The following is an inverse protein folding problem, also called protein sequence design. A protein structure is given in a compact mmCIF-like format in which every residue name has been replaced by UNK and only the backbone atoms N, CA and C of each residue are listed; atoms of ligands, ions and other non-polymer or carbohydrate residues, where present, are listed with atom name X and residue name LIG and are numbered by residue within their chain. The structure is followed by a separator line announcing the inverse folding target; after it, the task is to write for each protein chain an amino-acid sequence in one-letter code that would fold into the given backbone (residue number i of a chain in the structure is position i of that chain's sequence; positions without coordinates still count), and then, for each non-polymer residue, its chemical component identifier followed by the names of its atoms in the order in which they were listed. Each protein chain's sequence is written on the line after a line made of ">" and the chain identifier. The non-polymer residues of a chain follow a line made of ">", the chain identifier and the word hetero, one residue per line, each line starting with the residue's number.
data_IF_835339286154
#
_entry.id   IF_835339286154
#
_cell.length_a   1.000
_cell.length_b   1.000
_cell.length_c   1.000
_cell.angle_alpha   90.00
_cell.angle_beta   90.00
_cell.angle_gamma   90.00
#
_symmetry.space_group_name_H-M   'P 1'
#
loop_
_entity.id
_entity.type
_entity.pdbx_description
1 polymer ?
#
# COMPACT_ATOMS: atom_id res chain seq x y z
N UNK A 1 -26.89 -41.98 32.25
CA UNK A 1 -25.75 -42.86 32.13
C UNK A 1 -24.70 -42.38 30.84
N UNK A 2 -23.74 -42.66 31.12
CA UNK A 2 -22.62 -42.23 29.73
C UNK A 2 -22.60 -40.73 29.26
N UNK A 3 -22.15 -39.57 29.59
CA UNK A 3 -20.43 -39.42 29.45
C UNK A 3 -19.79 -39.98 28.42
N UNK A 4 -18.77 -38.64 27.37
CA UNK A 4 -17.60 -38.03 26.69
C UNK A 4 -17.98 -37.25 26.81
N UNK A 5 -16.92 -36.60 27.09
CA UNK A 5 -15.74 -35.42 26.71
C UNK A 5 -15.13 -35.28 25.64
N UNK A 6 -14.18 -35.02 25.69
CA UNK A 6 -13.63 -33.61 25.74
C UNK A 6 -12.70 -33.12 25.07
N UNK A 7 -12.76 -31.53 24.52
CA UNK A 7 -11.30 -30.85 24.32
C UNK A 7 -11.39 -29.34 23.85
N UNK A 8 -12.11 -28.61 24.65
CA UNK A 8 -11.31 -26.99 24.38
C UNK A 8 -9.84 -26.97 25.05
N UNK A 9 -8.76 -26.95 24.30
CA UNK A 9 -7.74 -26.75 24.88
C UNK A 9 -7.33 -25.42 25.20
N UNK A 10 -7.39 -24.87 26.17
CA UNK A 10 -7.38 -23.47 26.78
C UNK A 10 -5.65 -23.80 27.47
N UNK A 11 -4.40 -22.75 26.85
CA UNK A 11 -3.52 -23.04 27.78
C UNK A 11 -2.72 -21.78 28.72
N UNK A 12 -3.72 -22.04 29.99
CA UNK A 12 -3.71 -20.93 30.63
C UNK A 12 -1.67 -20.62 30.71
N UNK A 13 -1.89 -19.39 31.39
CA UNK A 13 -0.67 -18.14 31.76
C UNK A 13 -0.28 -18.88 33.07
N UNK A 14 1.18 -19.31 33.37
CA UNK A 14 1.78 -19.57 34.68
C UNK A 14 1.74 -17.92 35.62
N UNK A 15 1.16 -18.37 36.71
CA UNK A 15 1.35 -17.09 37.49
C UNK A 15 2.67 -17.77 38.40
N UNK A 16 3.31 -16.90 38.48
CA UNK A 16 4.51 -17.50 39.61
C UNK A 16 4.50 -15.83 40.67
N UNK A 17 3.98 -16.00 41.75
CA UNK A 17 4.40 -14.99 42.94
C UNK A 17 4.61 -16.06 43.80
N UNK A 18 6.02 -15.71 44.46
CA UNK A 18 6.51 -16.12 45.94
C UNK A 18 7.04 -14.94 46.43
N UNK A 19 6.55 -14.82 47.50
CA UNK A 19 6.50 -13.79 48.51
C UNK A 19 7.64 -14.67 49.82
N UNK A 20 8.61 -14.19 50.13
CA UNK A 20 9.60 -14.35 51.56
C UNK A 20 10.21 -15.12 52.07
N UNK A 21 11.40 -15.05 52.79
CA UNK A 21 12.13 -15.40 53.94
C UNK A 21 12.84 -14.41 53.96
N UNK A 22 13.43 -13.44 55.16
CA UNK A 22 14.38 -13.13 55.47
C UNK A 22 15.03 -13.58 55.90
N UNK A 23 16.62 -13.67 56.14
CA UNK A 23 17.49 -13.88 57.08
C UNK A 23 19.12 -13.58 57.00
N UNK A 24 19.46 -12.96 58.27
CA UNK A 24 20.66 -11.79 58.23
C UNK A 24 22.30 -12.76 58.19
N UNK A 25 23.05 -12.04 57.63
CA UNK A 25 24.69 -12.43 57.86
C UNK A 25 25.51 -11.85 57.12
N UNK A 26 25.80 -10.79 57.36
CA UNK A 26 27.38 -10.23 57.10
C UNK A 26 28.44 -9.83 55.55
N UNK A 27 29.15 -8.63 55.86
CA UNK A 27 29.95 -8.25 55.11
C UNK A 27 30.13 -7.81 53.80
N UNK A 28 30.48 -6.52 53.65
CA UNK A 28 31.74 -5.65 52.51
C UNK A 28 32.38 -6.54 51.00
N UNK A 29 31.06 -5.82 50.07
CA UNK A 29 32.00 -5.27 48.80
C UNK A 29 30.99 -4.33 48.19
N UNK A 30 31.50 -2.97 47.74
CA UNK A 30 30.27 -2.53 46.92
C UNK A 30 30.96 -2.48 45.47
N UNK A 31 30.99 -3.23 44.94
CA UNK A 31 31.40 -3.55 43.85
C UNK A 31 29.88 -2.81 42.66
N UNK A 32 30.60 -1.40 42.57
CA UNK A 32 29.93 -0.36 41.62
C UNK A 32 30.13 -1.03 40.37
N UNK A 33 28.82 -1.82 39.78
CA UNK A 33 28.38 -2.24 38.43
C UNK A 33 28.09 -1.13 38.07
N UNK A 34 28.89 -0.27 37.56
CA UNK A 34 28.37 0.52 36.33
C UNK A 34 27.15 0.16 35.75
N UNK A 35 25.90 -0.04 35.76
CA UNK A 35 24.81 -0.39 34.81
C UNK A 35 24.93 0.31 33.67
N UNK A 36 25.67 0.14 32.41
CA UNK A 36 25.31 0.37 31.47
C UNK A 36 24.07 0.03 30.66
N UNK A 37 23.53 1.08 30.91
CA UNK A 37 22.17 1.65 30.52
C UNK A 37 22.55 1.38 28.88
N UNK A 38 22.29 0.71 27.80
CA UNK A 38 22.53 0.39 26.54
C UNK A 38 21.37 1.71 27.04
N UNK A 39 21.17 2.70 26.00
CA UNK A 39 20.29 4.02 25.69
C UNK A 39 19.82 3.27 24.50
N UNK A 40 18.58 2.87 24.46
CA UNK A 40 17.89 1.80 23.40
C UNK A 40 18.13 3.24 22.74
N UNK A 41 18.26 3.16 21.29
CA UNK A 41 18.36 4.35 20.37
C UNK A 41 16.94 4.30 19.97
N UNK A 42 16.37 5.10 20.66
CA UNK A 42 14.85 5.25 20.02
C UNK A 42 14.82 5.41 18.86
N UNK A 43 13.76 4.28 18.02
CA UNK A 43 14.01 4.39 16.39
C UNK A 43 12.77 5.59 16.79
N UNK A 44 12.91 6.81 16.79
CA UNK A 44 11.79 7.67 16.10
C UNK A 44 10.51 6.90 14.98
N UNK A 45 9.47 6.29 15.31
CA UNK A 45 8.46 6.11 14.37
C UNK A 45 7.46 7.24 13.83
N UNK A 46 7.41 7.07 12.58
CA UNK A 46 7.12 7.76 11.68
C UNK A 46 5.54 7.57 11.30
N UNK A 47 4.56 8.11 11.00
CA UNK A 47 3.01 7.61 10.57
C UNK A 47 3.54 7.57 8.79
N UNK A 48 3.09 6.61 7.93
CA UNK A 48 3.21 6.94 7.02
C UNK A 48 2.24 8.35 5.78
N UNK A 49 1.53 8.70 6.29
CA UNK A 49 0.73 10.13 5.65
C UNK A 49 1.38 11.37 6.25
N UNK A 50 2.98 11.19 7.08
CA UNK A 50 4.09 11.51 6.72
C UNK A 50 5.22 11.13 5.92
N UNK A 51 5.56 10.14 5.90
CA UNK A 51 6.46 9.19 5.00
C UNK A 51 6.53 9.12 3.95
N UNK A 52 5.33 8.89 3.23
CA UNK A 52 4.57 8.78 1.99
C UNK A 52 5.03 10.62 1.33
N UNK A 53 6.06 10.70 0.67
CA UNK A 53 5.77 12.51 -0.04
C UNK A 53 5.06 12.66 -1.32
N UNK A 54 4.88 11.26 -1.99
CA UNK A 54 4.58 11.21 -3.55
C UNK A 54 3.61 10.23 -3.89
N UNK A 55 2.91 10.12 -4.83
CA UNK A 55 2.52 8.95 -5.41
C UNK A 55 2.01 8.88 -6.69
N UNK A 56 2.71 8.08 -7.55
CA UNK A 56 2.87 8.43 -9.02
C UNK A 56 2.00 6.97 -9.69
N UNK A 57 1.45 6.79 -11.17
CA UNK A 57 1.27 6.12 -11.56
C UNK A 57 1.88 5.51 -12.67
N UNK A 58 2.43 4.29 -12.84
CA UNK A 58 3.15 3.96 -13.66
C UNK A 58 2.18 2.96 -14.90
N UNK A 59 2.28 2.87 -16.23
CA UNK A 59 1.01 2.68 -17.26
C UNK A 59 1.72 2.50 -18.14
N UNK A 60 0.95 2.17 -19.24
CA UNK A 60 1.02 1.91 -20.82
C UNK A 60 -0.48 2.13 -21.44
N UNK A 61 -0.20 2.25 -22.70
CA UNK A 61 -1.16 2.68 -23.74
C UNK A 61 -1.80 1.53 -24.52
N UNK A 62 -2.59 0.48 -24.20
CA UNK A 62 -3.39 -0.14 -25.02
C UNK A 62 -4.29 0.23 -25.99
N UNK A 63 -4.94 -1.14 -26.94
CA UNK A 63 -6.45 -1.08 -27.34
C UNK A 63 -7.31 -0.42 -26.94
N UNK A 64 -7.42 -0.04 -25.56
CA UNK A 64 -8.70 0.49 -24.71
C UNK A 64 -8.14 1.65 -24.29
N UNK A 65 -6.96 1.89 -23.97
CA UNK A 65 -6.46 3.23 -23.79
C UNK A 65 -5.16 3.14 -22.39
N UNK A 66 -5.10 3.56 -22.05
CA UNK A 66 -4.18 3.62 -20.63
C UNK A 66 -5.05 2.74 -19.92
N UNK A 67 -3.86 2.27 -19.13
CA UNK A 67 -3.98 1.47 -17.97
C UNK A 67 -2.89 1.59 -17.23
N UNK A 68 -2.92 1.85 -15.19
CA UNK A 68 -1.88 1.89 -14.47
C UNK A 68 -1.50 0.17 -14.40
N UNK A 69 -0.07 -0.01 -14.46
CA UNK A 69 0.31 -0.91 -13.96
C UNK A 69 1.10 -0.97 -12.88
N UNK A 70 1.66 0.09 -12.73
CA UNK A 70 2.18 0.01 -10.95
C UNK A 70 1.69 1.44 -10.22
N UNK A 71 1.58 1.37 -9.20
CA UNK A 71 1.83 2.34 -8.50
C UNK A 71 2.86 2.43 -7.92
N UNK A 72 3.60 3.74 -7.52
CA UNK A 72 5.25 4.34 -7.28
C UNK A 72 4.71 4.72 -6.12
N UNK A 73 5.06 4.27 -4.96
CA UNK A 73 5.20 5.42 -3.27
C UNK A 73 6.48 5.71 -3.26
N UNK A 74 6.80 7.10 -3.07
CA UNK A 74 7.88 7.99 -2.82
C UNK A 74 7.61 7.95 -1.72
N UNK A 75 9.20 7.55 -0.76
CA UNK A 75 8.69 7.84 0.76
C UNK A 75 10.44 9.01 0.92
N UNK A 76 9.68 9.84 2.15
CA UNK A 76 10.81 10.41 2.30
C UNK A 76 12.31 10.19 3.03
N UNK A 77 12.09 8.99 3.00
CA UNK A 77 13.73 7.99 3.17
C UNK A 77 13.50 6.74 2.83
N UNK A 78 14.89 6.11 2.44
CA UNK A 78 14.74 4.61 2.11
C UNK A 78 14.28 3.61 2.84
N UNK A 79 13.37 2.95 2.14
CA UNK A 79 12.69 1.91 2.84
C UNK A 79 13.41 0.44 2.86
N UNK A 80 13.54 -0.29 3.31
CA UNK A 80 13.66 -1.74 3.47
C UNK A 80 13.19 -2.95 2.66
N UNK A 81 13.61 -3.34 1.66
CA UNK A 81 13.16 -4.43 0.94
C UNK A 81 12.67 -5.60 1.45
N UNK A 82 12.59 -6.11 3.02
CA UNK A 82 12.27 -7.07 3.50
C UNK A 82 11.41 -6.43 4.11
N UNK A 83 11.05 -5.74 4.55
CA UNK A 83 9.71 -5.22 5.30
C UNK A 83 8.60 -4.50 4.46
N UNK A 84 8.09 -4.98 3.27
CA UNK A 84 6.85 -4.78 2.30
C UNK A 84 6.17 -5.93 2.16
N UNK A 85 5.25 -5.83 2.31
CA UNK A 85 4.58 -7.29 1.62
C UNK A 85 3.36 -6.52 1.00
N UNK A 86 2.89 -7.16 0.17
CA UNK A 86 1.11 -6.67 -0.34
C UNK A 86 0.22 -6.46 0.77
N UNK A 87 0.15 -7.19 1.70
CA UNK A 87 -1.13 -6.92 2.95
C UNK A 87 -0.34 -5.26 3.81
N UNK A 88 0.81 -4.83 3.33
CA UNK A 88 1.03 -3.56 4.09
C UNK A 88 0.42 -2.42 3.38
N UNK A 89 -0.65 -3.06 2.38
CA UNK A 89 -1.09 -1.43 1.18
C UNK A 89 -3.00 -2.20 1.18
N UNK A 90 -3.03 -1.09 0.93
CA UNK A 90 -4.81 -1.08 0.63
C UNK A 90 -4.68 0.11 -0.71
N UNK A 91 -4.94 -0.02 -1.82
CA UNK A 91 -4.54 0.73 -3.04
C UNK A 91 -6.16 0.74 -3.85
N UNK A 92 -5.51 2.10 -4.42
CA UNK A 92 -7.20 2.53 -5.41
C UNK A 92 -6.55 2.74 -6.63
N UNK A 93 -7.20 1.60 -7.79
CA UNK A 93 -6.81 2.93 -9.22
C UNK A 93 -8.37 2.65 -10.03
N UNK A 94 -8.18 2.78 -11.38
CA UNK A 94 -9.66 3.05 -12.28
C UNK A 94 -10.00 1.56 -11.52
N UNK A 95 -9.98 0.61 -12.34
CA UNK A 95 -10.45 -0.64 -12.30
C UNK A 95 -11.11 -0.84 -10.69
N UNK A 96 -10.57 -0.87 -9.89
CA UNK A 96 -10.94 -0.81 -8.08
C UNK A 96 -12.22 0.02 -8.11
N UNK A 97 -11.79 1.42 -8.37
CA UNK A 97 -12.87 2.52 -8.50
C UNK A 97 -13.58 2.50 -9.00
N UNK A 98 -13.87 1.76 -10.28
CA UNK A 98 -15.35 2.07 -11.12
C UNK A 98 -16.21 0.50 -10.79
N UNK A 99 -15.43 -0.38 -10.64
CA UNK A 99 -16.40 -1.52 -9.87
C UNK A 99 -17.07 -1.47 -8.90
N UNK A 100 -16.32 -1.01 -7.75
CA UNK A 100 -17.09 -0.84 -6.37
C UNK A 100 -18.40 0.50 -6.88
N UNK A 101 -17.58 1.32 -7.68
CA UNK A 101 -19.17 2.23 -8.14
C UNK A 101 -20.24 1.80 -8.91
N UNK A 102 -19.43 0.92 -10.37
CA UNK A 102 -20.65 0.76 -11.20
C UNK A 102 -21.16 -0.90 -11.36
N UNK A 103 -20.24 -1.59 -10.74
CA UNK A 103 -19.94 -2.94 -10.83
C UNK A 103 -18.69 -3.53 -11.79
N UNK A 104 -19.10 -4.84 -12.05
CA UNK A 104 -17.97 -5.56 -12.67
C UNK A 104 -18.17 -5.42 -14.04
N UNK A 105 -19.77 -6.09 -14.82
CA UNK A 105 -20.18 -6.24 -16.21
C UNK A 105 -19.96 -4.92 -16.60
N UNK A 106 -19.68 -3.50 -15.73
CA UNK A 106 -19.91 -2.35 -16.21
C UNK A 106 -18.43 -1.78 -16.44
N UNK A 107 -17.43 -2.38 -15.78
CA UNK A 107 -15.87 -1.72 -15.95
C UNK A 107 -14.85 -2.64 -16.68
N UNK A 108 -15.19 -3.88 -16.97
CA UNK A 108 -14.51 -5.20 -17.46
C UNK A 108 -15.27 -5.28 -18.55
N UNK A 109 -14.94 -5.76 -19.89
CA UNK A 109 -15.27 -5.94 -21.16
C UNK A 109 -15.27 -6.97 -21.06
N UNK A 110 -13.84 -7.12 -20.94
CA UNK A 110 -12.78 -9.13 -21.08
C UNK A 110 -12.11 -9.15 -20.04
N UNK A 111 -12.16 -10.15 -19.17
CA UNK A 111 -11.55 -10.27 -17.89
C UNK A 111 -10.80 -11.31 -19.12
N UNK A 112 -8.89 -11.14 -19.13
CA UNK A 112 -8.21 -12.55 -19.45
C UNK A 112 -7.41 -13.29 -18.97
N UNK A 113 -8.07 -13.10 -17.71
CA UNK A 113 -6.86 -14.24 -17.10
C UNK A 113 -8.26 -14.95 -16.18
N UNK A 114 -9.17 -14.58 -16.36
CA UNK A 114 -10.62 -15.61 -15.98
C UNK A 114 -11.00 -15.35 -14.18
N UNK A 115 -10.61 -14.49 -13.63
CA UNK A 115 -10.59 -14.67 -12.06
C UNK A 115 -10.69 -12.94 -11.74
N UNK A 116 -12.51 -12.55 -12.01
CA UNK A 116 -12.77 -11.68 -11.42
C UNK A 116 -12.89 -11.25 -10.11
N UNK A 117 -13.17 -10.15 -10.45
CA UNK A 117 -12.40 -8.84 -9.07
C UNK A 117 -10.73 -8.79 -8.61
N UNK A 118 -10.26 -9.35 -9.13
CA UNK A 118 -8.76 -9.47 -8.95
C UNK A 118 -7.85 -7.91 -9.90
N UNK A 119 -9.13 -7.39 -11.07
CA UNK A 119 -8.50 -6.31 -11.49
C UNK A 119 -8.30 -4.71 -10.78
N UNK A 120 -6.81 -4.78 -11.00
CA UNK A 120 -6.16 -3.59 -10.58
C UNK A 120 -5.58 -4.07 -9.35
N UNK A 121 -5.93 -5.00 -8.83
CA UNK A 121 -5.54 -5.48 -7.74
C UNK A 121 -4.19 -5.97 -7.43
N UNK A 122 -3.22 -6.01 -6.36
CA UNK A 122 -1.75 -6.25 -6.60
C UNK A 122 -1.61 -7.47 -6.63
N UNK A 123 -0.44 -7.00 -7.27
CA UNK A 123 0.11 -8.78 -7.92
C UNK A 123 1.50 -8.57 -7.05
N UNK A 124 2.05 -8.08 -7.65
CA UNK A 124 4.19 -7.50 -6.42
C UNK A 124 3.67 -6.29 -5.47
N UNK A 125 5.07 -6.54 -4.62
CA UNK A 125 5.24 -5.22 -3.95
C UNK A 125 6.74 -5.52 -3.99
N UNK A 126 7.54 -4.19 -4.12
CA UNK A 126 9.60 -4.79 -4.32
C UNK A 126 9.67 -3.19 -3.99
N UNK A 127 11.10 -3.12 -3.63
CA UNK A 127 11.32 -1.71 -3.15
C UNK A 127 12.65 -1.37 -4.63
N UNK A 128 13.34 -0.06 -4.59
CA UNK A 128 13.76 0.28 -6.17
C UNK A 128 14.18 1.26 -5.34
N UNK A 129 15.57 2.05 -6.29
CA UNK A 129 16.07 3.37 -5.93
C UNK A 129 15.29 4.30 -7.19
N UNK A 130 14.33 4.15 -7.87
CA UNK A 130 13.80 4.94 -9.21
C UNK A 130 12.18 4.13 -9.60
N UNK A 131 12.02 5.30 -9.39
CA UNK A 131 10.40 5.30 -9.76
C UNK A 131 10.21 4.89 -11.23
N UNK A 132 10.17 3.33 -11.22
CA UNK A 132 10.51 2.50 -12.55
C UNK A 132 10.46 0.82 -12.00
N UNK A 133 9.80 0.43 -12.96
CA UNK A 133 9.47 -1.23 -12.97
C UNK A 133 10.53 -2.14 -13.16
N UNK A 134 10.81 -2.75 -11.78
CA UNK A 134 11.92 -3.37 -12.57
C UNK A 134 12.08 -4.97 -12.58
N UNK A 135 12.81 -5.40 -13.68
CA UNK A 135 12.58 -6.75 -14.43
C UNK A 135 13.26 -7.60 -13.19
N UNK A 136 13.93 -7.11 -12.49
CA UNK A 136 14.74 -8.04 -11.70
C UNK A 136 14.37 -8.11 -9.95
N UNK A 137 12.77 -7.39 -9.42
CA UNK A 137 12.43 -7.09 -8.62
C UNK A 137 12.97 -6.30 -7.51
N UNK A 138 13.90 -5.20 -8.21
CA UNK A 138 14.06 -4.11 -7.46
C UNK A 138 15.28 -4.22 -6.36
N UNK A 139 15.40 -3.52 -5.16
CA UNK A 139 16.59 -3.13 -4.64
C UNK A 139 17.19 -3.69 -3.75
N UNK A 140 17.84 -3.74 -2.61
CA UNK A 140 17.41 -4.22 -1.21
C UNK A 140 16.93 -2.99 -0.22
N UNK A 141 17.48 -2.35 -0.61
CA UNK A 141 17.25 -0.62 0.16
C UNK A 141 16.59 0.12 -1.10
N UNK A 142 15.93 1.61 -0.69
CA UNK A 142 15.50 2.26 -1.73
C UNK A 142 14.50 3.34 -1.60
N UNK A 143 14.15 4.40 -2.21
CA UNK A 143 13.66 5.68 -1.76
C UNK A 143 11.66 5.10 -2.45
N UNK A 144 11.73 4.16 -3.40
CA UNK A 144 10.29 3.96 -3.94
C UNK A 144 10.15 2.50 -3.57
N UNK A 145 9.05 2.46 -2.90
CA UNK A 145 7.72 1.27 -3.14
C UNK A 145 7.44 1.07 -4.49
N UNK A 146 7.62 0.16 -5.17
CA UNK A 146 6.59 -0.32 -6.52
C UNK A 146 5.47 -1.22 -6.33
N UNK A 147 4.11 -1.34 -6.54
CA UNK A 147 3.41 -1.85 -6.37
C UNK A 147 2.28 -2.09 -7.91
N UNK A 148 3.27 -3.40 -8.02
CA UNK A 148 2.32 -3.89 -9.39
C UNK A 148 1.27 -4.22 -9.14
N UNK A 149 0.18 -3.88 -9.85
CA UNK A 149 -1.04 -4.32 -10.27
C UNK A 149 -1.39 -5.16 -11.48
N UNK A 150 -2.17 -6.29 -10.73
CA UNK A 150 -3.47 -6.96 -12.23
C UNK A 150 -3.72 -5.92 -13.36
N UNK A 151 -2.91 -6.34 -14.58
CA UNK A 151 -3.41 -5.86 -16.11
C UNK A 151 -3.69 -6.71 -17.13
N UNK A 152 -4.53 -8.20 -16.30
CA UNK A 152 -5.00 -9.03 -17.25
C UNK A 152 -6.45 -9.15 -17.95
N UNK A 153 -6.61 -8.00 -18.06
CA UNK A 153 -8.39 -7.39 -18.52
C UNK A 153 -8.49 -6.37 -19.68
N UNK A 154 -9.55 -5.80 -19.63
CA UNK A 154 -10.32 -4.97 -20.72
C UNK A 154 -10.88 -4.11 -19.89
N UNK A 155 -10.95 -2.71 -19.80
CA UNK A 155 -11.63 -1.87 -19.87
C UNK A 155 -13.14 -1.54 -20.51
N UNK A 156 -14.31 -1.46 -20.42
CA UNK A 156 -15.16 -1.36 -20.50
C UNK A 156 -15.51 -0.32 -20.73
N UNK A 157 -15.85 0.49 -22.35
CA UNK A 157 -16.08 1.79 -22.08
C UNK A 157 -14.88 2.76 -23.61
N UNK A 158 -15.55 3.35 -24.16
CA UNK A 158 -14.97 4.36 -25.16
C UNK A 158 -14.43 5.39 -24.71
N UNK A 159 -13.19 6.27 -25.57
CA UNK A 159 -12.43 6.80 -25.34
C UNK A 159 -12.47 7.39 -24.00
N UNK A 160 -11.98 6.48 -22.95
CA UNK A 160 -11.63 7.30 -21.81
C UNK A 160 -10.37 7.31 -21.60
N UNK A 161 -11.02 9.01 -20.96
CA UNK A 161 -9.35 9.39 -20.82
C UNK A 161 -8.30 9.30 -19.61
N UNK A 162 -6.85 9.34 -20.21
CA UNK A 162 -5.69 8.66 -19.60
C UNK A 162 -5.72 8.99 -18.22
N UNK A 163 -5.84 10.44 -18.04
CA UNK A 163 -6.03 11.14 -16.45
C UNK A 163 -6.76 10.05 -15.76
N UNK A 164 -7.95 9.89 -16.36
CA UNK A 164 -9.26 9.46 -15.16
C UNK A 164 -8.00 7.68 -15.39
N UNK A 165 -7.74 6.73 -16.16
CA UNK A 165 -7.33 5.56 -15.89
C UNK A 165 -5.98 5.34 -15.19
N UNK A 166 -5.34 6.61 -15.51
CA UNK A 166 -3.99 6.97 -14.74
C UNK A 166 -4.29 6.88 -13.23
N UNK A 167 -5.26 6.94 -12.68
CA UNK A 167 -6.00 7.33 -11.05
C UNK A 167 -4.67 6.35 -10.36
N UNK A 168 -4.27 6.80 -9.31
CA UNK A 168 -3.65 6.49 -8.38
C UNK A 168 -3.65 6.32 -6.99
N UNK A 169 -3.96 5.59 -6.21
CA UNK A 169 -3.97 5.99 -4.77
C UNK A 169 -3.53 4.65 -3.48
N UNK A 170 -3.19 4.83 -2.73
CA UNK A 170 -2.28 4.17 -2.10
C UNK A 170 -2.72 4.46 -0.05
N UNK A 171 -3.16 3.70 0.39
CA UNK A 171 -2.79 3.97 2.05
C UNK A 171 -1.92 2.61 2.80
N UNK A 172 -1.09 3.18 2.78
CA UNK A 172 0.02 1.43 4.09
C UNK A 172 -0.91 1.72 5.18
N UNK A 173 -1.11 0.25 5.73
CA UNK A 173 -2.02 -0.25 6.51
C UNK A 173 -1.06 -1.08 7.47
N UNK A 174 0.23 -1.54 7.08
CA UNK A 174 0.94 -1.91 7.36
C UNK A 174 2.37 -1.25 7.72
N UNK A 175 3.05 -1.93 8.95
CA UNK A 175 4.60 -1.28 9.38
C UNK A 175 5.50 -1.23 8.35
N UNK A 176 6.11 -0.66 7.61
CA UNK A 176 7.38 -0.53 7.30
C UNK A 176 9.02 -0.49 8.08
N UNK A 177 9.54 -0.90 7.50
CA UNK A 177 11.00 0.02 8.17
C UNK A 177 11.89 0.74 7.05
N UNK A 178 11.66 1.75 7.53
CA UNK A 178 12.73 2.96 6.76
C UNK A 178 14.53 3.03 7.67
N UNK A 179 14.58 3.18 6.93
CA UNK A 179 16.47 3.72 7.01
C UNK A 179 16.60 4.63 8.18
N UNK A 180 15.42 5.61 8.49
CA UNK A 180 15.51 6.39 9.54
C UNK A 180 14.95 5.94 10.97
N UNK A 181 13.75 4.74 10.70
CA UNK A 181 12.99 3.60 11.61
C UNK A 181 12.03 3.72 10.99
N UNK A 182 11.08 2.73 11.90
CA UNK A 182 10.07 2.24 11.66
C UNK A 182 9.09 3.30 11.28
N UNK A 183 8.34 2.57 9.90
CA UNK A 183 6.85 3.74 9.59
C UNK A 183 5.67 3.18 9.67
N UNK A 184 5.05 3.43 10.58
CA UNK A 184 3.89 2.74 11.18
C UNK A 184 2.54 3.39 10.19
N UNK A 185 1.58 2.26 10.52
CA UNK A 185 0.30 2.53 9.31
C UNK A 185 -0.10 4.19 9.24
N UNK A 186 -0.71 4.46 8.07
CA UNK A 186 -1.27 6.07 8.08
C UNK A 186 -2.79 5.51 8.06
N UNK A 187 -3.02 6.72 8.19
CA UNK A 187 -5.16 6.79 8.63
C UNK A 187 -5.64 7.27 7.13
N UNK A 188 -5.00 7.61 6.28
CA UNK A 188 -5.38 8.55 4.90
C UNK A 188 -4.56 7.52 3.82
N UNK A 189 -5.73 7.42 2.50
CA UNK A 189 -5.41 7.54 1.56
C UNK A 189 -3.80 9.00 1.01
N UNK A 190 -3.01 8.68 0.30
CA UNK A 190 -2.47 9.52 -0.32
C UNK A 190 -2.11 8.87 -1.90
N UNK A 191 -2.48 10.03 -2.93
CA UNK A 191 -3.14 10.06 -4.26
C UNK A 191 -2.35 10.84 -5.68
N UNK A 192 -2.29 10.21 -6.30
CA UNK A 192 -2.12 11.55 -7.57
C UNK A 192 -3.04 11.58 -8.08
N UNK A 193 -4.89 11.57 -7.71
CA UNK A 193 -5.49 12.19 -8.61
C UNK A 193 -6.82 13.05 -7.47
N UNK A 194 -7.36 13.60 -8.19
CA UNK A 194 -8.73 14.13 -7.79
C UNK A 194 -10.09 13.76 -8.13
N UNK A 195 -11.53 13.72 -7.32
CA UNK A 195 -12.26 13.34 -7.93
C UNK A 195 -13.71 14.94 -7.61
N UNK A 196 -14.15 15.03 -8.70
CA UNK A 196 -14.67 16.36 -8.80
C UNK A 196 -15.95 16.20 -9.31
N UNK A 197 -17.38 16.15 -7.79
CA UNK A 197 -18.79 16.18 -8.96
C UNK A 197 -19.18 17.28 -9.99
N UNK A 198 -19.73 17.00 -10.97
CA UNK A 198 -19.87 18.07 -11.53
C UNK A 198 -21.87 17.48 -11.78
N UNK A 199 -22.13 19.07 -11.90
CA UNK A 199 -23.99 18.75 -12.90
C UNK A 199 -23.58 18.78 -13.99
N UNK A 200 -24.04 18.14 -14.72
CA UNK A 200 -24.51 18.77 -16.39
C UNK A 200 -25.84 18.68 -16.35
N UNK A 201 -26.75 19.80 -16.86
CA UNK A 201 -27.73 19.73 -17.09
C UNK A 201 -27.41 19.61 -19.02
N UNK A 202 -28.23 18.79 -19.09
CA UNK A 202 -28.77 17.70 -20.74
C UNK A 202 -29.49 18.63 -21.27
N UNK A 203 -29.26 18.78 -22.85
CA UNK A 203 -30.74 19.35 -23.81
C UNK A 203 -31.48 19.20 -23.31
N UNK A 204 -31.79 18.57 -22.66
CA UNK A 204 -33.63 17.58 -22.59
C UNK A 204 -33.98 18.21 -21.27
N UNK A 205 -33.10 19.00 -20.57
CA UNK A 205 -33.39 19.73 -18.69
C UNK A 205 -33.18 18.54 -17.88
N UNK A 206 -32.75 17.72 -18.26
CA UNK A 206 -32.31 16.70 -17.21
C UNK A 206 -30.92 17.04 -16.56
N UNK A 207 -30.87 17.08 -15.34
CA UNK A 207 -29.01 17.33 -14.39
C UNK A 207 -28.69 16.18 -14.26
N UNK A 208 -27.66 15.80 -14.51
CA UNK A 208 -26.91 14.73 -14.47
C UNK A 208 -25.74 15.05 -13.46
N UNK A 209 -25.83 14.23 -12.74
CA UNK A 209 -23.99 14.70 -11.27
C UNK A 209 -23.60 13.46 -11.95
N UNK A 210 -22.30 13.96 -12.39
CA UNK A 210 -20.96 12.79 -12.97
C UNK A 210 -19.90 13.39 -12.41
N UNK A 211 -18.92 12.30 -11.41
CA UNK A 211 -18.27 12.41 -11.02
C UNK A 211 -16.88 12.04 -11.89
N UNK A 212 -16.47 13.29 -12.01
CA UNK A 212 -15.00 13.52 -12.88
C UNK A 212 -13.36 13.37 -11.89
N UNK A 213 -13.04 12.17 -12.62
CA UNK A 213 -11.22 11.76 -11.92
C UNK A 213 -10.27 12.14 -13.11
N UNK A 214 -9.68 13.34 -12.08
CA UNK A 214 -8.37 13.91 -12.66
C UNK A 214 -6.98 13.65 -12.12
N UNK A 215 -5.75 12.71 -12.82
CA UNK A 215 -4.96 12.02 -12.43
C UNK A 215 -4.00 13.35 -12.69
N UNK A 216 -3.04 14.00 -11.65
CA UNK A 216 -1.96 14.77 -12.10
C UNK A 216 -1.03 14.52 -12.93
N UNK A 217 -0.94 15.00 -14.43
CA UNK A 217 -0.47 14.65 -15.35
C UNK A 217 1.32 14.57 -14.72
N UNK A 218 1.99 15.26 -14.25
CA UNK A 218 2.99 14.73 -13.55
C UNK A 218 3.38 13.91 -12.63
N UNK A 219 2.23 13.10 -12.34
CA UNK A 219 2.60 11.75 -11.28
C UNK A 219 2.57 10.71 -12.44
N UNK A 220 2.30 11.02 -13.67
CA UNK A 220 1.43 9.57 -14.41
C UNK A 220 3.06 10.10 -15.67
N UNK A 221 3.26 8.38 -15.52
CA UNK A 221 4.62 7.89 -16.04
C UNK A 221 3.80 6.49 -17.16
N UNK A 222 4.47 7.36 -18.43
CA UNK A 222 3.97 6.57 -19.62
C UNK A 222 5.20 6.06 -20.44
N UNK A 223 6.17 5.31 -20.20
CA UNK A 223 7.66 4.97 -20.47
C UNK A 223 7.49 4.60 -22.16
N UNK A 224 6.70 4.52 -22.99
CA UNK A 224 6.53 4.75 -24.45
C UNK A 224 6.63 5.84 -25.02
N UNK A 225 6.20 7.16 -23.98
CA UNK A 225 6.30 8.66 -24.35
C UNK A 225 7.55 9.26 -23.91
N UNK A 226 8.71 8.36 -23.19
CA UNK A 226 10.07 9.13 -22.38
C UNK A 226 10.80 9.27 -23.88
N UNK A 227 11.34 10.63 -24.20
CA UNK A 227 12.21 11.47 -25.09
C UNK A 227 12.93 10.23 -25.83
N UNK A 228 13.41 9.56 -25.08
CA UNK A 228 14.18 7.91 -25.94
C UNK A 228 13.25 6.99 -26.42
N UNK A 229 12.45 6.98 -26.96
CA UNK A 229 11.21 6.18 -27.26
C UNK A 229 11.51 5.97 -28.79
N UNK A 230 12.26 6.48 -29.74
CA UNK A 230 12.89 6.44 -30.96
C UNK A 230 13.79 6.06 -31.48
#
# INVERSE_FOLDING_TARGET
>A
MEENFMKLNCKKKLYFGMMALFLAGMAFSTISVAKTTNKSKISKSILADNAIVNVKSYGFVDLEGAKASAIIVEYNQDIKADSVDKNDYEITDYAIYSEKKDGFEKTVEIDRDGTKGNEGQITKVYVNDKPEISKNGGTKEGKYVIIEVNTDYMLAGQNLSYTSTMMAGVKQIGEVDGKNGKIAAGTREISNYTLEDKQQTRPTGETVKQTVITADKNKIILPEFDKNSG
#
